data_IF_590125100375
#
_entry.id   IF_590125100375
#
_cell.length_a   1.000
_cell.length_b   1.000
_cell.length_c   1.000
_cell.angle_alpha   90.00
_cell.angle_beta   90.00
_cell.angle_gamma   90.00
#
_symmetry.space_group_name_H-M   'P 1'
#
loop_
_entity.id
_entity.type
_entity.pdbx_description
1 polymer ?
#
# COMPACT_ATOMS: atom_id res chain seq x y z
N UNK A 1 -8.83 -11.53 -4.60
CA UNK A 1 -9.31 -10.30 -4.85
C UNK A 1 -8.38 -9.24 -4.16
N UNK A 2 -8.02 -8.04 -4.51
CA UNK A 2 -7.20 -6.87 -4.45
C UNK A 2 -8.25 -6.38 -3.73
N UNK A 3 -7.60 -5.81 -2.30
CA UNK A 3 -8.56 -4.90 -1.57
C UNK A 3 -8.04 -3.31 -1.71
N UNK A 4 -8.66 -2.93 -2.29
CA UNK A 4 -8.17 -0.91 -2.32
C UNK A 4 -8.96 -0.09 -1.12
N UNK A 5 -9.60 -0.55 -0.39
CA UNK A 5 -10.28 -0.14 1.12
C UNK A 5 -10.68 -0.93 2.61
N UNK A 6 -9.74 -0.62 3.53
CA UNK A 6 -9.80 -1.39 4.69
C UNK A 6 -11.22 -1.74 5.11
N UNK A 7 -12.20 -1.18 4.61
CA UNK A 7 -13.37 -1.66 5.09
C UNK A 7 -13.72 -2.56 4.18
N UNK A 8 -13.42 -3.05 3.33
CA UNK A 8 -13.53 -3.94 2.45
C UNK A 8 -12.96 -5.44 2.38
N UNK A 9 -11.67 -5.21 3.56
CA UNK A 9 -11.47 -6.70 3.96
C UNK A 9 -11.79 -7.32 5.46
N UNK A 10 -12.49 -8.38 4.88
CA UNK A 10 -13.39 -9.14 6.15
C UNK A 10 -12.63 -9.08 7.15
N UNK A 11 -11.11 -9.93 7.17
CA UNK A 11 -10.49 -9.65 8.36
C UNK A 11 -10.40 -9.08 9.37
N UNK A 12 -11.07 -7.17 8.84
CA UNK A 12 -10.90 -6.54 9.57
C UNK A 12 -12.30 -5.63 9.77
N UNK A 13 -13.34 -6.72 9.75
CA UNK A 13 -14.87 -6.27 9.48
C UNK A 13 -15.42 -6.14 11.56
N UNK A 14 -16.03 -5.21 11.91
CA UNK A 14 -16.15 -5.44 13.10
C UNK A 14 -15.72 -4.57 14.07
N UNK A 15 -13.85 -4.25 13.62
CA UNK A 15 -13.37 -2.80 14.21
C UNK A 15 -13.53 -1.50 13.89
N UNK A 16 -13.27 -0.78 14.87
CA UNK A 16 -13.26 1.14 14.81
C UNK A 16 -12.28 1.29 13.68
N UNK A 17 -12.43 2.49 13.15
CA UNK A 17 -11.28 3.08 12.48
C UNK A 17 -9.58 2.97 12.80
N UNK A 18 -9.86 3.67 14.44
CA UNK A 18 -8.57 3.26 14.74
C UNK A 18 -7.83 2.32 14.95
N UNK A 19 -8.53 1.09 15.32
CA UNK A 19 -8.45 -0.36 15.58
C UNK A 19 -7.58 -0.31 14.10
N UNK A 20 -8.91 -0.36 12.66
CA UNK A 20 -8.15 -0.93 11.38
C UNK A 20 -6.99 -0.21 11.22
N UNK A 21 -6.38 0.98 11.87
CA UNK A 21 -5.31 1.30 11.11
C UNK A 21 -3.87 1.11 12.03
N UNK A 22 -4.48 0.06 13.25
CA UNK A 22 -3.52 0.05 14.20
C UNK A 22 -3.01 -1.40 13.70
N UNK A 23 -3.90 -2.42 13.18
CA UNK A 23 -4.18 -3.62 13.11
C UNK A 23 -3.13 -3.45 11.51
N UNK A 24 -3.49 -2.33 10.81
CA UNK A 24 -2.93 -2.50 9.09
C UNK A 24 -1.39 -2.32 9.84
N UNK A 25 -1.08 -1.28 10.63
CA UNK A 25 0.54 -0.70 11.03
C UNK A 25 1.08 -2.09 11.84
N UNK A 26 0.83 -2.67 12.67
CA UNK A 26 1.57 -3.94 13.00
C UNK A 26 1.69 -5.22 12.01
N UNK A 27 0.88 -5.20 11.11
CA UNK A 27 0.54 -6.57 9.68
C UNK A 27 1.94 -5.61 8.89
N UNK A 28 1.81 -4.25 9.39
CA UNK A 28 3.05 -3.97 8.13
C UNK A 28 4.20 -4.06 8.74
N UNK A 29 4.49 -4.09 10.08
CA UNK A 29 5.49 -4.13 10.69
C UNK A 29 6.46 -5.37 10.81
N UNK A 30 4.82 -6.25 10.55
CA UNK A 30 5.73 -8.38 11.03
C UNK A 30 6.25 -8.95 9.40
N UNK A 31 5.51 -8.19 8.39
CA UNK A 31 5.86 -8.27 6.89
C UNK A 31 7.60 -8.81 6.56
N UNK A 32 8.01 -9.78 6.03
CA UNK A 32 9.30 -9.90 6.15
C UNK A 32 9.98 -8.73 5.24
N UNK A 33 11.16 -9.10 5.72
CA UNK A 33 12.43 -7.80 4.97
C UNK A 33 12.35 -8.17 3.55
N UNK A 34 12.19 -9.42 2.97
CA UNK A 34 12.39 -9.51 1.82
C UNK A 34 10.66 -8.81 0.88
N UNK A 35 9.59 -8.94 1.39
CA UNK A 35 8.33 -8.63 1.12
C UNK A 35 8.72 -7.02 1.07
N UNK A 36 9.28 -6.75 1.97
CA UNK A 36 8.81 -4.63 2.20
C UNK A 36 10.09 -4.42 0.88
N UNK A 37 11.19 -5.27 0.52
CA UNK A 37 12.22 -4.75 -0.38
C UNK A 37 11.66 -5.01 -2.18
N UNK A 38 10.89 -6.15 -2.31
CA UNK A 38 9.69 -5.97 -3.34
C UNK A 38 8.85 -4.98 -3.69
N UNK A 39 8.76 -4.58 -2.34
CA UNK A 39 7.64 -3.40 -2.41
C UNK A 39 8.26 -2.05 -3.37
N UNK A 40 9.32 -2.16 -2.20
CA UNK A 40 10.21 -1.00 -2.89
C UNK A 40 10.91 -1.14 -4.27
N UNK A 41 10.86 -2.32 -4.78
CA UNK A 41 11.60 -2.40 -6.05
C UNK A 41 10.47 -2.49 -7.20
N UNK A 42 9.25 -3.05 -6.65
CA UNK A 42 7.97 -2.42 -7.69
C UNK A 42 7.31 -0.99 -7.46
N UNK A 43 7.87 -0.40 -6.19
CA UNK A 43 7.41 1.30 -6.44
C UNK A 43 8.74 2.03 -7.19
N UNK A 44 9.93 1.93 -7.07
CA UNK A 44 10.94 1.80 -7.74
C UNK A 44 10.73 1.76 -9.48
N UNK A 45 10.38 0.62 -10.27
CA UNK A 45 9.85 0.47 -11.35
C UNK A 45 8.78 1.25 -12.03
N UNK A 46 8.06 1.55 -11.37
CA UNK A 46 6.42 2.52 -11.42
C UNK A 46 7.18 3.73 -11.44
N UNK A 47 7.87 4.15 -10.79
CA UNK A 47 8.34 5.54 -10.89
C UNK A 47 9.68 5.62 -11.94
N UNK A 48 10.43 4.73 -12.43
CA UNK A 48 11.64 5.05 -13.24
C UNK A 48 10.98 5.30 -14.70
N UNK A 49 9.57 4.92 -15.34
CA UNK A 49 9.35 4.98 -16.29
C UNK A 49 8.56 6.42 -16.41
N UNK A 50 7.86 6.61 -15.17
CA UNK A 50 7.25 8.09 -14.98
C UNK A 50 8.32 9.08 -14.95
N UNK A 51 9.85 9.16 -14.32
CA UNK A 51 11.17 9.68 -14.75
C UNK A 51 10.97 10.12 -16.01
N UNK A 52 11.15 8.65 -16.55
CA UNK A 52 11.69 8.83 -17.79
C UNK A 52 10.77 9.64 -18.70
N UNK A 53 9.71 9.30 -18.63
CA UNK A 53 8.59 10.45 -19.35
C UNK A 53 8.99 11.82 -18.99
N UNK A 54 9.03 12.08 -17.40
CA UNK A 54 9.10 13.26 -17.05
C UNK A 54 10.17 14.34 -17.70
N UNK A 55 10.97 13.04 -18.07
CA UNK A 55 12.66 13.71 -18.23
C UNK A 55 12.74 14.49 -19.89
N UNK A 56 12.06 13.19 -21.04
CA UNK A 56 11.25 13.09 -22.13
C UNK A 56 10.71 14.63 -22.43
N UNK A 57 9.98 15.20 -21.66
CA UNK A 57 8.74 15.94 -21.84
C UNK A 57 9.32 17.38 -21.58
N UNK A 58 9.12 18.52 -22.54
CA UNK A 58 9.69 19.62 -22.01
C UNK A 58 8.48 20.56 -21.48
N UNK A 59 8.79 22.32 -21.55
CA UNK A 59 7.93 22.85 -21.14
C UNK A 59 6.88 22.58 -19.90
N UNK A 60 5.23 22.98 -19.96
CA UNK A 60 4.87 22.64 -19.34
C UNK A 60 3.96 21.64 -18.51
N UNK A 61 4.06 20.52 -19.26
CA UNK A 61 4.33 18.77 -19.23
C UNK A 61 4.36 18.32 -18.05
N UNK A 62 5.44 18.88 -17.85
CA UNK A 62 6.19 18.38 -16.55
C UNK A 62 5.80 18.27 -15.45
N UNK A 63 4.65 19.04 -14.94
CA UNK A 63 3.96 19.65 -14.19
C UNK A 63 2.65 18.74 -14.24
N UNK A 64 2.11 18.39 -14.96
CA UNK A 64 1.25 17.06 -15.23
C UNK A 64 1.79 15.85 -14.68
N UNK A 65 3.01 15.64 -15.45
CA UNK A 65 3.83 14.28 -15.11
C UNK A 65 4.08 14.25 -13.45
N UNK A 66 4.28 15.59 -13.15
CA UNK A 66 4.75 15.44 -11.50
C UNK A 66 3.64 15.40 -10.89
N UNK A 67 2.27 16.12 -10.78
CA UNK A 67 0.43 15.76 -10.70
C UNK A 67 0.60 14.65 -10.53
N UNK A 68 0.60 13.85 -11.68
CA UNK A 68 0.56 12.26 -11.90
C UNK A 68 1.47 11.33 -11.01
N UNK A 69 2.45 11.80 -10.92
CA UNK A 69 3.70 10.99 -9.89
C UNK A 69 2.89 11.29 -8.41
N UNK A 70 2.51 12.26 -7.96
CA UNK A 70 1.95 12.29 -6.53
C UNK A 70 0.39 11.81 -6.67
N UNK A 71 -0.06 11.47 -7.14
CA UNK A 71 -1.51 10.81 -7.09
C UNK A 71 -1.40 9.64 -7.20
N UNK A 72 -0.36 8.94 -8.22
CA UNK A 72 -0.07 7.70 -8.60
C UNK A 72 0.49 6.83 -7.62
N UNK A 73 1.60 7.46 -6.97
CA UNK A 73 2.39 6.89 -6.03
C UNK A 73 1.55 5.96 -4.78
N UNK A 74 0.60 6.84 -3.98
CA UNK A 74 -0.13 6.70 -3.21
C UNK A 74 -1.41 5.73 -3.66
N UNK A 75 -1.68 5.61 -4.94
CA UNK A 75 -2.70 5.34 -5.56
C UNK A 75 -2.60 3.31 -5.58
N UNK A 76 -1.20 3.44 -5.96
CA UNK A 76 -0.35 2.02 -5.94
C UNK A 76 0.11 1.01 -4.52
N UNK A 77 0.81 2.20 -4.04
CA UNK A 77 1.84 2.12 -2.89
C UNK A 77 0.54 1.71 -1.52
N UNK A 78 -0.49 1.99 -1.49
CA UNK A 78 -2.05 1.26 -0.71
C UNK A 78 -2.09 0.32 -1.10
N UNK A 79 -2.70 -0.24 -1.96
CA UNK A 79 -3.53 -1.72 -2.40
C UNK A 79 -2.57 -2.88 -2.44
N UNK A 80 -0.86 -2.25 -3.39
CA UNK A 80 0.04 -3.39 -2.89
C UNK A 80 0.50 -3.83 -1.39
N UNK A 81 0.64 -2.88 -0.89
CA UNK A 81 0.49 -2.63 0.54
C UNK A 81 -0.68 -3.93 1.69
N UNK A 82 -2.07 -3.42 1.12
CA UNK A 82 -2.91 -4.15 1.56
C UNK A 82 -2.62 -5.37 0.49
N UNK A 83 -2.55 -5.67 -0.05
CA UNK A 83 -2.19 -7.15 -1.16
C UNK A 83 -1.30 -7.96 0.01
N UNK A 84 -0.38 -7.67 0.40
CA UNK A 84 0.67 -8.20 0.54
C UNK A 84 0.48 -8.30 2.23
N UNK A 85 0.08 -7.26 2.64
CA UNK A 85 -0.73 -7.30 4.26
C UNK A 85 -1.46 -8.51 4.31
N UNK A 86 -2.08 -8.86 3.30
CA UNK A 86 -3.09 -9.59 3.99
C UNK A 86 -2.93 -11.15 4.26
N UNK A 87 -1.98 -12.01 3.65
CA UNK A 87 -1.46 -12.62 4.42
C UNK A 87 -1.42 -12.72 5.47
N UNK A 88 -0.94 -11.75 6.31
CA UNK A 88 -0.50 -11.54 7.61
C UNK A 88 -1.92 -11.05 8.53
N UNK A 89 -2.86 -10.48 8.20
CA UNK A 89 -4.11 -10.00 8.65
C UNK A 89 -4.76 -10.71 9.09
N UNK A 90 -4.79 -12.11 8.88
CA UNK A 90 -5.63 -13.11 9.50
C UNK A 90 -5.03 -13.07 10.94
N UNK A 91 -3.56 -13.42 11.16
CA UNK A 91 -2.97 -13.78 11.91
C UNK A 91 -2.64 -12.57 13.29
N UNK A 92 -2.83 -11.27 12.91
CA UNK A 92 -2.64 -10.20 13.28
C UNK A 92 -3.72 -10.41 13.91
N UNK A 93 -4.91 -10.04 13.70
CA UNK A 93 -6.55 -9.88 14.00
C UNK A 93 -6.51 -10.73 15.25
N UNK A 94 -6.00 -12.16 15.29
CA UNK A 94 -5.95 -13.42 16.06
C UNK A 94 -5.07 -12.86 17.26
N UNK A 95 -4.04 -11.91 17.28
CA UNK A 95 -3.60 -11.51 18.31
C UNK A 95 -3.70 -9.98 18.95
N UNK A 96 -4.29 -9.22 18.01
CA UNK A 96 -4.85 -8.35 18.49
C UNK A 96 -6.54 -8.29 19.19
N UNK A 97 -7.04 -9.14 18.68
CA UNK A 97 -8.60 -9.13 19.53
C UNK A 97 -9.03 -10.63 19.48
N UNK A 98 -8.50 -11.17 20.60
CA UNK A 98 -8.70 -12.30 21.13
C UNK A 98 -10.27 -13.09 21.25
N UNK A 99 -10.75 -13.33 20.27
CA UNK A 99 -12.48 -13.70 20.54
C UNK A 99 -12.68 -14.30 22.08
N UNK A 100 -13.51 -13.55 22.98
CA UNK A 100 -13.84 -13.98 23.47
C UNK A 100 -14.64 -15.40 23.52
#
# INVERSE_FOLDING_TARGET
MIYFNSKNIPELAGLNFAQRMDVVRQAANLLPVPTKITLNIIKLLILTPLFLLMARSSGWYILGYAVLLVVLYPAITRPLTFALCRKHFAKIRQQLVPNP
#
